data_IF_066814287335
#
_entry.id   IF_066814287335
#
_cell.length_a   1.000
_cell.length_b   1.000
_cell.length_c   1.000
_cell.angle_alpha   90.00
_cell.angle_beta   90.00
_cell.angle_gamma   90.00
#
_symmetry.space_group_name_H-M   'P 1'
#
loop_
_entity.id
_entity.type
_entity.pdbx_description
1 polymer ?
#
# COMPACT_ATOMS: atom_id res chain seq x y z
N UNK A 1 0.11 -8.30 0.36
CA UNK A 1 1.01 -7.83 1.41
C UNK A 1 0.23 -7.26 2.38
N UNK A 2 1.38 -6.61 3.47
CA UNK A 2 1.07 -5.75 4.44
C UNK A 2 2.23 -5.01 4.66
N UNK A 3 2.38 -3.80 5.08
CA UNK A 3 3.47 -2.74 5.42
C UNK A 3 3.02 -2.85 7.32
N UNK A 4 3.83 -3.57 8.01
CA UNK A 4 3.55 -3.50 9.59
C UNK A 4 4.57 -2.60 9.86
N UNK A 5 4.47 -2.31 11.57
CA UNK A 5 5.76 -1.97 12.18
C UNK A 5 5.19 -0.11 12.22
N UNK A 6 6.17 0.95 13.00
CA UNK A 6 5.79 1.77 13.37
C UNK A 6 5.47 2.82 12.33
N UNK A 7 5.57 3.11 10.87
CA UNK A 7 4.54 3.76 10.03
C UNK A 7 2.84 3.40 10.48
N UNK A 8 2.54 1.98 10.60
CA UNK A 8 1.53 1.45 10.20
C UNK A 8 0.30 2.11 11.24
N UNK A 9 1.23 2.16 13.40
CA UNK A 9 1.34 2.58 14.40
C UNK A 9 0.81 3.91 14.71
N UNK A 10 2.23 4.60 13.71
CA UNK A 10 1.86 6.09 13.67
C UNK A 10 1.00 6.93 12.67
N UNK A 11 0.12 5.81 12.17
CA UNK A 11 -1.00 6.41 11.35
C UNK A 11 -2.19 6.37 12.08
N UNK A 12 -2.75 7.15 13.21
CA UNK A 12 -3.92 7.22 14.13
C UNK A 12 -4.62 8.71 14.10
N UNK A 13 -5.30 9.10 14.88
CA UNK A 13 -6.58 9.78 14.44
C UNK A 13 -5.82 11.24 15.36
N UNK A 14 -4.57 11.00 16.07
CA UNK A 14 -4.16 11.43 17.41
C UNK A 14 -3.13 12.71 16.10
N UNK A 15 -2.52 11.58 15.48
CA UNK A 15 -1.21 12.33 14.25
C UNK A 15 -1.86 12.73 13.08
N UNK A 16 -2.99 12.16 12.44
CA UNK A 16 -3.66 12.95 11.60
C UNK A 16 -4.23 14.47 11.99
N UNK A 17 -4.50 14.32 13.47
CA UNK A 17 -5.54 15.96 13.78
C UNK A 17 -3.73 16.96 13.83
N UNK A 18 -2.73 16.49 14.12
CA UNK A 18 -1.58 17.30 14.73
C UNK A 18 -1.23 17.40 13.07
N UNK A 19 -0.89 16.86 12.15
CA UNK A 19 -0.42 16.87 10.97
C UNK A 19 -1.44 17.65 9.92
N UNK A 20 -2.84 17.87 10.65
CA UNK A 20 -3.82 18.30 9.65
C UNK A 20 -3.41 20.12 10.23
N UNK A 21 -3.26 20.29 11.64
CA UNK A 21 -2.85 21.30 11.71
C UNK A 21 -1.83 22.23 11.71
N UNK A 22 -0.74 21.24 10.98
CA UNK A 22 0.40 21.55 10.55
C UNK A 22 0.23 21.97 9.15
N UNK A 23 -0.62 21.58 8.14
CA UNK A 23 -0.57 21.58 6.89
C UNK A 23 0.22 20.59 6.48
N UNK A 24 -0.01 19.64 6.59
CA UNK A 24 0.81 17.80 6.63
C UNK A 24 -0.69 16.95 6.17
N UNK A 25 -1.18 17.68 4.93
CA UNK A 25 -2.57 17.10 4.40
C UNK A 25 -2.69 15.77 3.75
N UNK A 26 -1.48 15.32 3.32
CA UNK A 26 -1.27 14.43 2.21
C UNK A 26 -0.19 13.92 2.51
N UNK A 27 -0.40 12.33 2.64
CA UNK A 27 0.25 11.17 2.75
C UNK A 27 0.31 10.37 1.69
N UNK A 28 1.54 10.47 0.81
CA UNK A 28 1.91 9.34 -0.56
C UNK A 28 2.80 8.41 0.21
N UNK A 29 2.30 6.93 -0.08
CA UNK A 29 2.85 5.99 -0.49
C UNK A 29 2.91 5.25 -1.37
N UNK A 30 4.29 5.33 -2.05
CA UNK A 30 4.60 4.74 -3.16
C UNK A 30 4.53 3.52 -3.02
N UNK A 31 4.31 2.38 -3.71
CA UNK A 31 5.11 1.11 -3.56
C UNK A 31 4.93 0.00 -4.86
N UNK A 32 5.66 -1.01 -4.89
CA UNK A 32 5.59 -1.81 -6.25
C UNK A 32 5.59 -2.90 -6.04
N UNK A 33 5.28 -3.71 -7.21
CA UNK A 33 6.21 -5.54 -7.35
C UNK A 33 6.32 -6.01 -8.09
N UNK A 34 7.28 -6.87 -8.42
CA UNK A 34 8.25 -7.43 -9.51
C UNK A 34 7.63 -8.93 -9.48
N UNK A 35 7.40 -9.46 -10.24
CA UNK A 35 7.93 -10.89 -10.32
C UNK A 35 9.24 -11.29 -11.33
N UNK A 36 9.65 -12.36 -10.62
CA UNK A 36 10.56 -12.96 -11.64
C UNK A 36 10.91 -14.39 -11.09
N UNK A 37 10.97 -14.42 -12.41
CA UNK A 37 11.48 -16.46 -12.87
C UNK A 37 13.14 -16.73 -12.33
N UNK A 38 13.42 -17.62 -11.48
CA UNK A 38 14.75 -18.02 -10.70
C UNK A 38 15.19 -19.14 -11.17
N UNK A 39 16.10 -19.00 -12.51
CA UNK A 39 16.87 -19.93 -13.16
C UNK A 39 18.35 -19.48 -13.80
N UNK A 40 18.67 -20.08 -15.07
CA UNK A 40 20.21 -19.68 -15.48
C UNK A 40 20.40 -18.73 -15.49
N UNK A 41 19.06 -17.43 -15.91
CA UNK A 41 19.08 -16.10 -15.84
C UNK A 41 17.88 -15.50 -15.30
N UNK A 42 17.47 -14.71 -14.89
CA UNK A 42 16.48 -14.10 -14.00
C UNK A 42 15.59 -13.25 -14.62
N UNK A 43 14.61 -13.36 -14.77
CA UNK A 43 13.75 -12.71 -16.31
C UNK A 43 12.30 -12.44 -15.22
N UNK A 44 12.32 -10.80 -15.30
CA UNK A 44 10.97 -10.66 -14.84
C UNK A 44 9.89 -10.92 -15.49
N UNK A 45 8.71 -10.96 -14.81
CA UNK A 45 7.61 -12.15 -15.62
C UNK A 45 5.91 -11.15 -15.51
N UNK A 46 5.63 -10.61 -16.72
CA UNK A 46 4.65 -10.11 -16.77
C UNK A 46 5.16 -8.16 -16.39
N UNK A 47 3.94 -7.62 -16.41
CA UNK A 47 4.40 -6.05 -16.13
C UNK A 47 4.21 -5.85 -14.49
N UNK A 48 5.74 -5.36 -14.19
CA UNK A 48 5.57 -4.80 -12.94
C UNK A 48 4.31 -3.70 -12.23
N UNK A 49 3.94 -3.66 -11.33
CA UNK A 49 3.18 -3.00 -10.48
C UNK A 49 4.20 -1.79 -9.88
N UNK A 50 3.90 -0.70 -10.31
CA UNK A 50 4.83 0.40 -9.96
C UNK A 50 3.41 1.63 -9.90
N UNK A 51 3.34 1.97 -8.52
CA UNK A 51 1.89 2.55 -8.21
C UNK A 51 1.99 3.28 -6.56
N UNK A 52 0.82 4.34 -6.09
CA UNK A 52 0.74 4.68 -5.02
C UNK A 52 -0.56 5.03 -4.49
N UNK A 53 -0.16 4.72 -3.23
CA UNK A 53 -1.86 5.50 -2.46
C UNK A 53 -1.18 6.73 -1.67
N UNK A 54 -2.65 7.65 -1.78
CA UNK A 54 -2.86 9.31 -1.06
C UNK A 54 -4.01 8.99 -0.06
N UNK A 55 -3.48 9.17 0.75
CA UNK A 55 -4.19 9.41 1.99
C UNK A 55 -4.56 11.09 2.24
N UNK A 56 -5.57 11.75 2.09
CA UNK A 56 -5.87 13.07 2.30
C UNK A 56 -6.03 13.26 3.35
N UNK A 57 -5.89 13.82 4.25
CA UNK A 57 -6.54 14.62 5.67
C UNK A 57 -7.55 15.90 5.09
N UNK A 58 -8.81 15.88 5.63
CA UNK A 58 -9.64 16.89 5.66
C UNK A 58 -10.60 17.10 6.50
N UNK A 59 -11.20 18.28 6.71
CA UNK A 59 -11.75 18.83 8.02
C UNK A 59 -13.79 18.52 7.40
N UNK A 60 -14.58 17.95 8.00
CA UNK A 60 -15.85 17.74 7.74
C UNK A 60 -17.19 18.25 8.75
N UNK A 61 -18.19 18.87 8.29
CA UNK A 61 -19.14 18.63 9.23
C UNK A 61 -20.30 17.75 8.84
N UNK A 62 -19.88 17.22 7.78
CA UNK A 62 -20.83 16.03 7.54
C UNK A 62 -21.89 15.25 8.34
N UNK A 63 -22.48 14.56 8.82
CA UNK A 63 -22.93 14.40 9.97
C UNK A 63 -23.32 12.44 10.02
N UNK A 64 -23.02 12.39 8.50
CA UNK A 64 -23.02 10.71 7.63
C UNK A 64 -21.44 10.62 7.85
N UNK A 65 -21.03 11.26 7.56
CA UNK A 65 -19.12 11.29 7.84
C UNK A 65 -19.29 11.45 9.52
N UNK A 66 -19.33 12.11 10.29
CA UNK A 66 -19.13 12.31 11.94
C UNK A 66 -19.76 11.24 12.45
N UNK A 67 -19.09 10.59 12.90
CA UNK A 67 -19.52 9.33 14.09
C UNK A 67 -20.40 10.07 14.94
N UNK A 68 -21.26 9.55 15.41
CA UNK A 68 -22.18 9.92 15.98
C UNK A 68 -21.77 10.24 18.04
N UNK A 69 -21.12 9.23 18.03
CA UNK A 69 -20.59 8.89 19.30
C UNK A 69 -18.64 9.20 19.50
N UNK A 70 -18.30 9.97 18.38
CA UNK A 70 -16.83 10.60 18.36
C UNK A 70 -17.06 11.62 18.16
N UNK A 71 -15.92 12.98 18.66
CA UNK A 71 -15.74 13.96 17.92
C UNK A 71 -14.76 13.97 17.36
N UNK A 72 -15.15 13.12 15.78
CA UNK A 72 -13.98 13.35 14.57
C UNK A 72 -14.09 14.38 14.22
N UNK A 73 -13.02 15.33 14.35
CA UNK A 73 -12.96 16.49 13.33
C UNK A 73 -12.10 15.97 12.32
N UNK A 74 -11.40 15.41 11.81
CA UNK A 74 -10.32 15.15 10.84
C UNK A 74 -10.93 13.73 10.50
N UNK A 75 -10.67 13.47 9.08
CA UNK A 75 -11.37 12.52 8.39
C UNK A 75 -9.75 12.43 7.02
N UNK A 76 -9.56 10.74 6.93
CA UNK A 76 -8.58 10.43 5.74
C UNK A 76 -9.68 9.53 4.63
N UNK A 77 -9.42 10.45 3.29
CA UNK A 77 -9.85 9.59 2.13
C UNK A 77 -8.64 9.31 1.65
N UNK A 78 -8.73 7.66 1.13
CA UNK A 78 -7.61 6.86 0.93
C UNK A 78 -8.05 6.57 -0.59
N UNK A 79 -7.20 7.14 -1.15
CA UNK A 79 -7.39 6.71 -2.96
C UNK A 79 -6.59 5.73 -3.31
N UNK A 80 -7.08 4.97 -4.06
CA UNK A 80 -6.65 3.56 -4.99
C UNK A 80 -6.66 3.80 -5.92
N UNK A 81 -5.66 3.96 -6.79
CA UNK A 81 -6.00 4.10 -8.33
C UNK A 81 -6.62 5.02 -8.97
N UNK A 82 -6.47 6.32 -8.23
CA UNK A 82 -7.56 7.40 -8.54
C UNK A 82 -9.33 7.32 -8.00
N UNK A 83 -9.44 6.30 -7.37
CA UNK A 83 -10.64 6.11 -6.83
C UNK A 83 -10.75 5.99 -5.36
N UNK A 84 -11.21 7.20 -4.66
CA UNK A 84 -11.73 7.38 -3.45
C UNK A 84 -12.06 6.54 -2.59
N UNK A 85 -11.62 6.69 -1.02
CA UNK A 85 -12.65 5.35 -0.02
C UNK A 85 -12.68 6.57 0.92
N UNK A 86 -13.09 6.30 1.89
CA UNK A 86 -13.83 6.84 3.28
C UNK A 86 -13.78 6.23 4.16
N UNK A 87 -13.30 5.98 5.39
CA UNK A 87 -13.98 4.66 6.14
C UNK A 87 -13.83 5.34 7.53
N UNK A 88 -14.91 4.30 8.50
CA UNK A 88 -15.43 5.37 9.56
C UNK A 88 -14.65 5.27 11.16
N UNK A 89 -13.67 4.01 10.35
CA UNK A 89 -13.29 3.70 11.85
C UNK A 89 -11.72 3.55 11.16
N UNK A 90 -10.69 3.99 12.22
CA UNK A 90 -8.88 4.39 12.71
C UNK A 90 -8.78 2.69 11.85
N UNK A 91 -9.00 1.57 12.05
CA UNK A 91 -8.34 0.53 11.37
C UNK A 91 -8.73 0.53 10.19
N UNK A 92 -9.98 0.52 9.79
CA UNK A 92 -10.14 0.24 8.49
C UNK A 92 -9.63 1.34 7.49
N UNK A 93 -9.30 2.27 8.13
CA UNK A 93 -8.52 3.47 7.22
C UNK A 93 -6.95 3.18 7.05
N UNK A 94 -6.60 2.24 8.28
CA UNK A 94 -5.38 1.82 8.21
C UNK A 94 -5.19 0.63 7.34
N UNK A 95 -5.97 -0.15 7.36
CA UNK A 95 -6.44 -1.45 6.37
C UNK A 95 -6.48 -1.23 4.96
N UNK A 96 -6.95 0.11 4.53
CA UNK A 96 -7.24 0.47 3.22
C UNK A 96 -5.66 1.25 2.70
N UNK A 97 -5.42 1.36 3.92
CA UNK A 97 -4.02 2.67 3.70
C UNK A 97 -2.85 1.02 3.13
N UNK A 98 -2.88 0.35 3.78
CA UNK A 98 -1.42 -0.28 3.96
C UNK A 98 -1.32 -2.05 4.17
N UNK A 99 -2.93 -2.29 3.40
CA UNK A 99 -3.20 -3.69 3.12
C UNK A 99 -3.33 -3.95 1.62
N UNK A 100 -2.62 -4.84 1.25
CA UNK A 100 -2.43 -4.79 -0.40
C UNK A 100 -2.72 -6.03 -0.89
N UNK A 101 -3.82 -6.43 -1.87
CA UNK A 101 -4.46 -7.32 -2.89
C UNK A 101 -4.56 -7.35 -4.22
N UNK A 102 -3.25 -7.12 -4.56
CA UNK A 102 -2.63 -7.45 -6.06
C UNK A 102 -2.65 -8.38 -6.88
N UNK A 103 -3.53 -8.35 -7.72
CA UNK A 103 -3.52 -9.46 -8.75
C UNK A 103 -2.20 -9.35 -10.31
N UNK A 104 -1.66 -10.35 -10.40
CA UNK A 104 -0.85 -10.50 -11.14
C UNK A 104 -1.11 -11.37 -12.37
N UNK A 105 -0.71 -11.11 -13.57
CA UNK A 105 -1.74 -12.37 -14.36
C UNK A 105 -0.39 -12.32 -15.11
N UNK A 106 0.57 -13.10 -15.96
CA UNK A 106 1.27 -13.30 -16.76
C UNK A 106 1.29 -14.65 -17.53
N UNK A 107 1.73 -14.62 -18.96
CA UNK A 107 1.71 -15.94 -19.87
C UNK A 107 2.86 -17.10 -19.55
N UNK A 108 2.07 -18.03 -19.59
CA UNK A 108 3.25 -19.84 -19.56
C UNK A 108 3.65 -19.33 -20.42
N UNK A 109 3.67 -18.96 -21.37
CA UNK A 109 4.89 -18.73 -23.05
C UNK A 109 6.11 -18.28 -22.20
N UNK A 110 6.10 -17.09 -21.13
CA UNK A 110 6.98 -15.78 -20.91
C UNK A 110 7.54 -16.88 -20.19
N UNK A 111 7.49 -18.40 -19.34
CA UNK A 111 8.31 -18.56 -18.63
C UNK A 111 8.78 -20.08 -19.71
N UNK A 112 8.16 -20.38 -20.85
CA UNK A 112 8.43 -21.86 -21.50
C UNK A 112 8.30 -22.96 -20.93
N UNK A 113 8.88 -24.10 -21.17
CA UNK A 113 8.19 -25.49 -20.76
C UNK A 113 9.13 -26.05 -19.86
N UNK A 114 8.65 -26.48 -18.64
CA UNK A 114 9.72 -26.96 -17.82
C UNK A 114 9.40 -26.51 -16.51
N UNK A 115 10.32 -27.11 -15.42
CA UNK A 115 10.38 -26.46 -14.02
C UNK A 115 11.04 -24.76 -14.03
N UNK A 116 10.10 -24.32 -13.23
CA UNK A 116 10.08 -22.58 -12.68
C UNK A 116 10.21 -22.56 -11.37
N UNK A 117 11.40 -21.39 -10.83
CA UNK A 117 11.01 -20.66 -10.08
C UNK A 117 10.30 -19.40 -9.65
N UNK A 118 9.51 -19.02 -8.83
CA UNK A 118 9.00 -17.71 -9.10
C UNK A 118 9.01 -17.08 -7.89
N UNK A 119 9.98 -16.08 -8.42
CA UNK A 119 10.22 -15.09 -7.03
C UNK A 119 8.78 -13.97 -7.19
N UNK A 120 8.94 -12.87 -5.52
CA UNK A 120 8.20 -11.85 -6.03
C UNK A 120 9.18 -11.19 -5.17
N UNK A 121 9.26 -9.98 -5.86
CA UNK A 121 9.93 -8.66 -5.14
C UNK A 121 9.09 -7.07 -4.62
N UNK A 122 8.69 -6.97 -3.31
CA UNK A 122 7.92 -5.96 -3.02
C UNK A 122 8.34 -5.25 -2.45
N UNK A 123 8.25 -3.55 -2.69
CA UNK A 123 8.72 -2.27 -2.43
C UNK A 123 7.58 -1.58 -2.05
N UNK A 124 8.47 -0.91 -1.05
CA UNK A 124 7.39 0.69 -0.66
C UNK A 124 8.18 1.25 -0.16
N UNK A 125 7.82 2.75 -0.03
CA UNK A 125 8.56 4.19 -0.15
C UNK A 125 7.25 5.63 0.74
N UNK A 126 7.44 6.43 1.41
CA UNK A 126 6.93 7.60 1.78
C UNK A 126 7.93 8.94 2.07
N UNK A 127 7.36 9.87 2.29
CA UNK A 127 8.11 11.05 2.31
C UNK A 127 7.84 10.78 4.07
N UNK A 128 8.74 12.22 3.73
CA UNK A 128 8.51 13.28 5.36
C UNK A 128 7.36 13.71 5.93
N UNK A 129 6.71 12.98 6.90
CA UNK A 129 5.66 13.87 7.53
C UNK A 129 5.52 14.08 8.75
N UNK A 130 4.72 14.64 9.42
CA UNK A 130 4.88 15.20 11.23
C UNK A 130 4.68 14.06 12.03
N UNK A 131 4.35 12.92 11.54
CA UNK A 131 4.75 11.90 12.15
C UNK A 131 5.44 10.43 11.62
N UNK A 132 6.29 10.49 10.68
CA UNK A 132 7.22 9.82 10.15
C UNK A 132 8.03 10.50 9.24
N UNK A 133 9.35 9.69 9.25
CA UNK A 133 10.77 10.26 8.40
C UNK A 133 10.57 9.54 7.64
N UNK A 134 10.74 9.99 6.45
CA UNK A 134 10.98 9.06 4.66
C UNK A 134 12.10 8.07 4.90
N UNK A 135 11.56 6.67 4.51
CA UNK A 135 11.97 5.59 4.41
C UNK A 135 11.49 4.86 3.32
N UNK A 136 12.30 3.40 2.82
CA UNK A 136 11.57 2.61 1.94
C UNK A 136 11.87 1.40 2.33
N UNK A 137 11.04 0.41 2.29
CA UNK A 137 10.81 -0.90 2.53
C UNK A 137 11.40 -1.82 1.35
N UNK A 138 12.06 -2.85 0.86
CA UNK A 138 12.26 -3.60 0.25
C UNK A 138 12.03 -5.09 0.78
N UNK A 139 11.43 -6.17 -0.18
CA UNK A 139 11.39 -7.36 0.87
C UNK A 139 10.97 -8.56 -0.08
N UNK A 140 11.46 -9.54 -0.18
CA UNK A 140 10.66 -10.80 -1.18
C UNK A 140 10.40 -12.00 -0.36
N UNK A 141 8.94 -12.10 -0.96
CA UNK A 141 8.22 -13.12 -0.84
C UNK A 141 9.05 -14.56 -1.30
N UNK A 142 8.68 -16.04 -0.93
CA UNK A 142 9.42 -17.04 -0.69
C UNK A 142 9.26 -17.64 -2.26
N UNK A 143 9.90 -18.30 -2.78
CA UNK A 143 10.07 -18.79 -3.84
C UNK A 143 8.61 -19.61 -4.33
N UNK A 144 7.83 -19.84 -5.84
CA UNK A 144 6.89 -21.02 -5.89
C UNK A 144 7.81 -21.67 -6.62
N UNK A 145 7.54 -23.17 -6.85
CA UNK A 145 7.81 -23.86 -7.78
C UNK A 145 6.72 -24.15 -8.85
N UNK A 146 6.79 -23.95 -10.14
CA UNK A 146 5.92 -24.14 -11.14
C UNK A 146 6.41 -24.98 -12.30
N UNK A 147 5.89 -25.81 -13.01
CA UNK A 147 5.99 -26.90 -13.80
C UNK A 147 4.71 -26.48 -14.94
N UNK A 148 5.84 -26.59 -16.08
CA UNK A 148 5.17 -25.90 -17.53
C UNK A 148 4.78 -27.50 -18.96
N UNK A 149 4.16 -28.25 -18.84
CA UNK A 149 4.01 -29.10 -19.95
C UNK A 149 4.46 -28.97 -21.10
#
# INVERSE_FOLDING_TARGET
>A
FSIQGELREAFNEKNWTKAYNKNDNLFKLKYGVKLHSTGIRKHELGKPIDTYRKASLFWTRNPKLVNPMKEKRIWVQVAKNFEPFIKLSEEEVRQELFDFDEKFNFNASDLGKGKHEIGVEVWASWHKHDYTEPDSVKNHAKEIEIIIN
#
